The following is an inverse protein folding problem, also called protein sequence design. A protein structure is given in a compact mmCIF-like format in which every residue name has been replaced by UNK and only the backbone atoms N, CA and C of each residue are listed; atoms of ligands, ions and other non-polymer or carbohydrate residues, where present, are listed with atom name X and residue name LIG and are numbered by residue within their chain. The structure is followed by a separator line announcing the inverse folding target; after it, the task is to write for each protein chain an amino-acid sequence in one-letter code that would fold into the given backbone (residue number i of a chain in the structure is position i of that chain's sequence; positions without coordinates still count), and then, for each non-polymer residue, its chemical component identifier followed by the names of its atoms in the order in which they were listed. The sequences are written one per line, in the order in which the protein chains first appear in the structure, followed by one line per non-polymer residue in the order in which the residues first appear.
data_IF_029230164975
#
_entry.id   IF_029230164975
#
_cell.length_a   1.000
_cell.length_b   1.000
_cell.length_c   1.000
_cell.angle_alpha   90.00
_cell.angle_beta   90.00
_cell.angle_gamma   90.00
#
_symmetry.space_group_name_H-M   'P 1'
#
loop_
_entity.id
_entity.type
_entity.pdbx_description
1 polymer ?
#
# COMPACT_ATOMS: atom_id res chain seq x y z
N UNK A 1 14.74 9.89 -10.51
CA UNK A 1 14.80 9.60 -9.12
C UNK A 1 12.56 10.12 -9.19
N UNK A 2 11.79 9.55 -8.27
CA UNK A 2 10.71 10.02 -8.67
C UNK A 2 10.70 11.41 -7.98
N UNK A 3 10.38 12.80 -8.40
CA UNK A 3 9.71 13.89 -8.23
C UNK A 3 9.04 14.02 -7.18
N UNK A 4 8.78 13.51 -6.23
CA UNK A 4 7.63 13.36 -5.20
C UNK A 4 8.46 13.98 -3.93
N UNK A 5 7.89 15.63 -4.24
CA UNK A 5 8.37 16.11 -2.50
C UNK A 5 7.69 16.36 -1.55
N UNK A 6 6.39 16.39 -1.64
CA UNK A 6 5.59 15.98 -0.71
C UNK A 6 4.13 15.19 -0.75
N UNK A 7 4.73 14.16 -1.39
CA UNK A 7 3.95 12.58 -1.64
C UNK A 7 2.35 13.29 -1.70
N UNK A 8 1.96 14.12 -2.20
CA UNK A 8 0.36 14.20 -2.57
C UNK A 8 0.12 13.76 -3.89
N UNK A 9 -1.44 13.39 -3.72
CA UNK A 9 -2.33 13.06 -4.93
C UNK A 9 -1.89 13.72 -6.08
N UNK A 10 -1.46 14.70 -6.33
CA UNK A 10 -1.47 15.47 -7.71
C UNK A 10 -0.32 14.87 -8.49
N UNK A 11 1.34 15.40 -7.12
CA UNK A 11 2.42 14.86 -7.74
C UNK A 11 2.05 13.45 -7.89
N UNK A 12 1.53 12.24 -7.23
CA UNK A 12 1.68 10.89 -7.47
C UNK A 12 0.88 10.68 -9.11
N UNK A 13 -0.43 11.63 -9.36
CA UNK A 13 -1.06 11.61 -10.49
C UNK A 13 0.14 12.38 -11.55
N UNK A 14 0.78 13.32 -11.74
CA UNK A 14 1.98 14.00 -12.03
C UNK A 14 3.28 12.97 -12.33
N UNK A 15 3.36 11.93 -11.46
CA UNK A 15 4.10 10.85 -12.14
C UNK A 15 3.47 9.46 -12.43
N UNK A 16 2.37 9.78 -12.71
CA UNK A 16 1.29 8.48 -14.02
C UNK A 16 1.23 7.21 -12.85
N UNK A 17 0.58 7.34 -11.64
CA UNK A 17 0.06 6.71 -10.66
C UNK A 17 -1.19 7.12 -11.58
N UNK A 18 -2.15 5.89 -11.02
CA UNK A 18 -3.56 5.45 -11.36
C UNK A 18 -4.69 4.99 -10.19
N UNK A 19 -5.74 5.03 -10.58
CA UNK A 19 -6.50 4.13 -9.92
C UNK A 19 -7.47 5.26 -8.62
N UNK A 20 -6.81 5.60 -7.96
CA UNK A 20 -6.91 6.53 -6.76
C UNK A 20 -8.67 5.86 -5.86
N UNK A 21 -8.74 4.54 -5.76
CA UNK A 21 -9.53 4.13 -5.09
C UNK A 21 -10.13 3.51 -4.22
N UNK A 22 -10.85 2.76 -3.54
CA UNK A 22 -11.33 2.27 -1.89
C UNK A 22 -10.33 0.84 -2.34
N UNK A 23 -10.18 0.04 -1.26
CA UNK A 23 -10.17 -1.27 -1.44
C UNK A 23 -11.28 -2.30 -1.65
N UNK A 24 -12.42 -1.36 -1.09
CA UNK A 24 -13.53 -1.99 -1.38
C UNK A 24 -13.93 -1.75 -3.19
N UNK A 25 -13.97 -0.98 -3.52
CA UNK A 25 -13.73 -0.53 -5.37
C UNK A 25 -12.74 -1.40 -6.14
N UNK A 26 -11.93 -1.90 -5.52
CA UNK A 26 -10.51 -2.96 -5.98
C UNK A 26 -11.82 -4.01 -6.10
N UNK A 27 -12.23 -4.52 -4.71
CA UNK A 27 -12.63 -6.04 -4.64
C UNK A 27 -13.75 -6.35 -5.72
N UNK A 28 -14.74 -5.21 -5.88
CA UNK A 28 -15.72 -4.96 -6.63
C UNK A 28 -15.44 -5.23 -8.40
N UNK A 29 -14.00 -4.52 -8.42
CA UNK A 29 -13.56 -4.83 -10.03
C UNK A 29 -13.12 -6.03 -10.19
N UNK A 30 -12.48 -6.99 -9.08
CA UNK A 30 -12.22 -8.37 -8.90
C UNK A 30 -13.32 -9.40 -9.18
N UNK A 31 -14.23 -8.78 -8.56
CA UNK A 31 -15.50 -9.75 -9.06
C UNK A 31 -16.03 -9.85 -10.35
N UNK A 32 -15.73 -8.67 -11.08
CA UNK A 32 -16.60 -8.56 -11.87
C UNK A 32 -15.41 -9.06 -13.38
N UNK A 33 -14.17 -8.95 -13.13
CA UNK A 33 -12.92 -9.29 -14.01
C UNK A 33 -13.21 -7.85 -14.62
N UNK A 34 -13.51 -6.64 -14.17
CA UNK A 34 -13.36 -5.57 -14.81
C UNK A 34 -12.57 -3.92 -13.86
N UNK A 35 -11.62 -3.87 -14.48
CA UNK A 35 -11.14 -2.87 -12.99
C UNK A 35 -10.37 -1.90 -13.69
N UNK A 36 -9.85 -2.18 -14.69
CA UNK A 36 -8.21 -1.41 -15.20
C UNK A 36 -7.24 -1.47 -14.80
N UNK A 37 -7.32 -2.48 -13.47
CA UNK A 37 -5.74 -2.60 -12.62
C UNK A 37 -4.66 -3.67 -13.78
N UNK A 38 -3.71 -3.07 -14.10
CA UNK A 38 -3.18 -3.77 -15.04
C UNK A 38 -2.76 -5.23 -14.80
N UNK A 39 -2.51 -6.44 -15.72
CA UNK A 39 -1.71 -7.24 -15.12
C UNK A 39 -0.31 -7.31 -15.54
N UNK A 40 0.51 -6.11 -15.19
CA UNK A 40 1.64 -5.71 -15.89
C UNK A 40 2.26 -5.80 -14.79
N UNK A 41 3.52 -5.58 -14.42
CA UNK A 41 4.42 -5.21 -12.97
C UNK A 41 4.76 -3.34 -12.72
N UNK A 42 4.59 -3.24 -11.80
CA UNK A 42 4.04 -2.00 -11.21
C UNK A 42 5.09 -1.83 -9.58
N UNK A 43 4.06 -0.47 -9.13
CA UNK A 43 4.50 -0.45 -7.89
C UNK A 43 3.25 0.48 -7.82
N UNK A 44 2.79 0.15 -6.50
CA UNK A 44 0.99 0.76 -6.04
C UNK A 44 1.65 1.23 -4.09
N UNK A 45 0.66 2.68 -4.42
CA UNK A 45 0.56 2.90 -3.14
C UNK A 45 -0.72 3.15 -2.47
N UNK A 46 -0.68 3.15 -0.84
CA UNK A 46 -1.82 3.09 -0.27
C UNK A 46 -1.75 4.52 0.47
N UNK A 47 -2.85 5.44 0.15
CA UNK A 47 -3.34 6.77 0.27
C UNK A 47 -4.29 7.16 1.45
N UNK A 48 -3.86 7.77 2.62
CA UNK A 48 -4.61 8.55 3.61
C UNK A 48 -5.33 9.88 3.13
N UNK A 49 -6.45 10.06 2.78
CA UNK A 49 -6.67 11.94 2.32
C UNK A 49 -6.47 12.46 4.22
N UNK A 50 -7.01 11.91 5.14
CA UNK A 50 -6.68 12.37 6.05
C UNK A 50 -5.66 12.31 6.82
N UNK A 51 -5.05 13.73 7.19
CA UNK A 51 -3.55 13.49 7.78
C UNK A 51 -3.19 13.71 9.23
N UNK A 52 -4.62 13.75 9.82
CA UNK A 52 -4.88 14.23 11.29
C UNK A 52 -4.01 12.62 11.71
N UNK A 53 -3.67 12.34 13.30
CA UNK A 53 -3.71 11.47 13.94
C UNK A 53 -4.72 10.38 13.67
N UNK A 54 -4.52 9.12 13.61
CA UNK A 54 -5.67 7.98 13.09
C UNK A 54 -5.51 7.64 14.49
N UNK A 55 -7.08 6.75 14.32
CA UNK A 55 -7.36 6.32 15.55
C UNK A 55 -7.05 4.43 14.85
N UNK A 56 -5.91 3.90 15.85
CA UNK A 56 -5.28 2.53 15.94
C UNK A 56 -6.64 1.83 16.63
N UNK A 57 -6.65 0.13 16.16
CA UNK A 57 -7.41 -0.63 16.54
C UNK A 57 -6.50 -1.85 17.11
N UNK A 58 -6.68 -1.90 18.48
CA UNK A 58 -5.74 -3.16 18.69
C UNK A 58 -5.82 -4.61 17.90
N UNK A 59 -7.24 -4.64 18.12
CA UNK A 59 -7.54 -5.90 16.80
C UNK A 59 -8.25 -5.27 15.06
N UNK A 60 -7.08 -5.32 14.70
CA UNK A 60 -7.37 -4.74 12.95
C UNK A 60 -8.03 -5.77 12.39
N UNK A 61 -8.40 -5.45 10.88
CA UNK A 61 -9.34 -6.21 10.03
C UNK A 61 -8.29 -7.03 9.35
N UNK A 62 -6.81 -7.39 9.21
CA UNK A 62 -5.85 -7.93 8.76
C UNK A 62 -6.34 -9.66 9.36
N UNK A 63 -5.91 -10.30 8.81
CA UNK A 63 -5.87 -11.98 8.28
C UNK A 63 -4.88 -12.23 9.37
N UNK A 64 -4.61 -13.69 9.48
CA UNK A 64 -2.93 -14.19 9.64
C UNK A 64 -1.87 -14.30 8.58
N UNK A 65 -1.03 -14.43 9.07
CA UNK A 65 0.55 -14.34 8.36
C UNK A 65 0.91 -15.82 8.62
N UNK A 66 1.14 -16.82 8.23
CA UNK A 66 1.83 -18.46 8.82
C UNK A 66 1.45 -18.79 9.89
N UNK A 67 -0.44 -19.13 10.43
CA UNK A 67 -1.28 -19.17 11.60
C UNK A 67 -0.39 -18.20 12.83
N UNK A 68 0.51 -17.03 12.57
CA UNK A 68 0.30 -15.78 13.30
C UNK A 68 -0.53 -14.68 13.35
N UNK A 69 -1.23 -14.11 14.23
CA UNK A 69 -2.06 -13.02 14.26
C UNK A 69 -1.45 -11.87 13.67
N UNK A 70 -1.23 -11.24 12.43
CA UNK A 70 -1.05 -10.07 12.24
C UNK A 70 -0.85 -8.67 12.96
N UNK A 71 -1.75 -8.55 13.71
CA UNK A 71 -1.57 -7.35 14.48
C UNK A 71 -0.57 -7.28 15.59
N UNK A 72 0.00 -5.75 15.32
CA UNK A 72 1.01 -5.01 16.01
C UNK A 72 0.05 -4.49 17.37
N UNK A 73 1.48 -4.58 18.43
CA UNK A 73 1.01 -3.41 19.66
C UNK A 73 0.72 -2.15 19.04
N UNK A 74 0.14 -1.60 19.81
CA UNK A 74 -0.54 0.09 19.44
C UNK A 74 0.57 0.71 19.47
N UNK A 75 1.75 0.55 20.40
CA UNK A 75 2.94 1.52 20.49
C UNK A 75 3.85 1.64 19.53
N UNK A 76 3.71 0.09 19.06
CA UNK A 76 4.66 0.32 17.37
C UNK A 76 3.85 1.25 16.52
N UNK A 77 2.67 0.79 16.41
CA UNK A 77 1.39 1.68 15.19
C UNK A 77 2.34 2.73 15.40
N UNK A 78 2.20 3.34 16.91
CA UNK A 78 2.15 4.73 17.17
C UNK A 78 3.61 5.24 17.04
N UNK A 79 4.62 3.96 16.92
CA UNK A 79 5.99 4.72 16.78
C UNK A 79 6.55 5.01 15.24
N UNK A 80 5.82 4.18 14.61
CA UNK A 80 5.88 4.25 12.92
C UNK A 80 4.98 4.88 12.27
N UNK A 81 3.94 5.63 13.24
CA UNK A 81 3.25 6.75 12.36
C UNK A 81 3.82 8.33 11.88
N UNK A 82 3.67 8.94 11.25
CA UNK A 82 4.20 9.82 10.22
C UNK A 82 3.39 10.93 10.38
N UNK A 83 3.51 12.15 11.04
CA UNK A 83 2.27 13.15 11.16
C UNK A 83 2.88 13.61 9.97
N UNK A 84 1.46 14.52 9.52
CA UNK A 84 1.17 15.20 8.04
C UNK A 84 1.47 14.38 6.66
N UNK A 85 2.11 12.93 6.79
CA UNK A 85 2.19 12.10 5.68
C UNK A 85 0.60 11.76 4.77
N UNK A 86 0.42 11.79 3.71
CA UNK A 86 -0.50 11.13 3.22
C UNK A 86 -0.56 9.73 2.75
N UNK A 87 0.87 9.65 2.28
CA UNK A 87 1.29 8.48 2.25
C UNK A 87 1.88 7.60 2.68
N UNK A 88 0.68 6.17 3.50
CA UNK A 88 1.24 5.75 4.40
C UNK A 88 2.04 4.08 3.83
N UNK A 89 1.77 3.74 2.35
CA UNK A 89 2.59 2.48 1.93
C UNK A 89 2.86 2.47 0.46
N UNK A 90 4.24 2.30 0.08
CA UNK A 90 4.62 1.81 -1.19
C UNK A 90 4.79 0.35 -1.05
N UNK A 91 4.48 -0.60 -2.35
CA UNK A 91 4.44 -2.14 -2.24
C UNK A 91 4.68 -2.14 -4.04
N UNK A 92 5.38 -3.32 -4.19
CA UNK A 92 5.65 -3.37 -5.78
C UNK A 92 5.47 -4.63 -6.28
N UNK A 93 4.75 -5.06 -6.89
CA UNK A 93 4.47 -5.92 -7.40
C UNK A 93 5.02 -6.35 -9.25
N UNK A 94 5.89 -7.92 -9.23
CA UNK A 94 6.64 -8.53 -10.11
C UNK A 94 5.87 -9.22 -11.08
N UNK A 95 6.05 -8.96 -12.47
CA UNK A 95 5.76 -10.19 -13.09
C UNK A 95 5.57 -11.50 -12.28
N UNK A 96 4.65 -12.35 -12.58
CA UNK A 96 4.56 -14.08 -11.82
C UNK A 96 4.68 -14.52 -13.15
N UNK A 97 4.97 -16.45 -13.35
CA UNK A 97 4.62 -17.13 -14.41
C UNK A 97 3.12 -17.38 -14.82
N UNK A 98 2.09 -17.39 -13.50
CA UNK A 98 0.89 -18.01 -14.17
C UNK A 98 -0.13 -17.21 -13.41
N UNK A 99 0.04 -16.13 -13.58
CA UNK A 99 -1.13 -14.80 -12.70
C UNK A 99 0.01 -13.32 -12.10
N UNK A 100 -1.38 -12.11 -12.63
CA UNK A 100 -0.68 -10.82 -13.08
C UNK A 100 0.53 -10.39 -12.03
N UNK A 101 0.81 -9.31 -12.88
CA UNK A 101 1.63 -8.28 -11.69
C UNK A 101 0.89 -7.50 -10.70
N UNK A 102 0.33 -6.18 -10.95
CA UNK A 102 -0.14 -5.17 -10.12
C UNK A 102 -1.68 -5.75 -9.85
N UNK A 103 -2.33 -6.77 -10.26
CA UNK A 103 -3.71 -7.55 -10.47
C UNK A 103 -3.73 -7.84 -9.52
N UNK A 104 -2.65 -9.07 -9.87
CA UNK A 104 -3.02 -10.37 -8.36
C UNK A 104 -2.45 -9.50 -7.24
N UNK A 105 -1.81 -8.64 -7.04
CA UNK A 105 -0.51 -7.93 -6.03
C UNK A 105 -1.73 -6.88 -4.71
N UNK A 106 -2.76 -6.38 -5.66
CA UNK A 106 -3.21 -5.57 -4.93
C UNK A 106 -4.79 -5.89 -4.34
N UNK A 107 -4.84 -7.15 -5.68
CA UNK A 107 -5.84 -8.20 -5.14
C UNK A 107 -5.47 -8.60 -3.99
N UNK A 108 -4.67 -9.45 -3.51
CA UNK A 108 -4.20 -10.22 -2.58
C UNK A 108 -3.96 -9.27 -0.91
N UNK A 109 -3.68 -7.65 -1.38
CA UNK A 109 -3.68 -7.14 -0.02
C UNK A 109 -4.97 -6.46 0.03
N UNK A 110 -6.00 -6.39 -0.88
CA UNK A 110 -7.28 -6.11 -0.50
C UNK A 110 -8.16 -7.38 0.11
N UNK A 111 -7.57 -8.11 -0.07
CA UNK A 111 -8.32 -9.37 0.53
C UNK A 111 -7.47 -9.74 2.03
N UNK A 112 -6.34 -8.93 2.20
CA UNK A 112 -5.66 -9.61 3.19
C UNK A 112 -6.53 -8.76 4.72
N UNK A 113 -7.31 -7.28 4.17
CA UNK A 113 -8.33 -6.74 5.04
C UNK A 113 -9.17 -6.95 5.40
N UNK A 114 -9.94 -8.54 5.43
CA UNK A 114 -10.85 -8.90 5.10
C UNK A 114 -10.40 -10.46 6.30
N UNK A 115 -9.69 -10.71 6.86
CA UNK A 115 -9.14 -11.07 7.79
C UNK A 115 -8.32 -12.66 7.12
N UNK A 116 -8.48 -12.64 5.27
CA UNK A 116 -7.91 -13.72 4.90
C UNK A 116 -6.14 -13.73 4.87
N UNK A 117 -5.54 -15.26 5.01
CA UNK A 117 -4.68 -15.83 4.90
C UNK A 117 -3.73 -15.06 3.74
N UNK A 118 -2.56 -14.50 3.78
CA UNK A 118 -1.70 -13.76 2.92
C UNK A 118 -0.19 -14.26 3.42
N UNK A 119 0.48 -14.24 1.89
CA UNK A 119 1.95 -14.84 2.15
C UNK A 119 3.02 -13.47 2.46
N UNK A 120 2.43 -12.12 2.03
CA UNK A 120 3.18 -11.32 2.76
C UNK A 120 3.25 -10.79 3.80
N UNK A 121 3.89 -9.86 4.49
CA UNK A 121 4.17 -9.34 5.57
C UNK A 121 4.32 -8.10 5.67
N UNK A 122 4.39 -6.95 4.63
CA UNK A 122 4.59 -5.64 3.95
C UNK A 122 3.47 -4.91 4.14
N UNK A 123 3.06 -3.91 4.08
CA UNK A 123 1.32 -3.06 4.54
C UNK A 123 0.95 -3.54 5.67
N UNK A 124 1.18 -4.36 6.39
CA UNK A 124 0.06 -5.04 7.83
C UNK A 124 -0.45 -3.94 8.68
N UNK A 125 0.55 -2.59 8.37
CA UNK A 125 -0.20 -1.90 10.10
C UNK A 125 -1.16 -1.15 9.21
N UNK A 126 -1.88 -0.82 8.02
CA UNK A 126 -2.89 -0.29 7.39
C UNK A 126 -3.87 -0.95 7.71
N UNK A 127 -4.18 -1.91 8.30
CA UNK A 127 -5.27 -2.73 8.35
C UNK A 127 -5.87 -2.97 10.15
N UNK A 128 -5.40 -1.89 10.89
CA UNK A 128 -4.95 -1.40 12.12
C UNK A 128 -5.52 0.05 12.34
N UNK A 129 -5.95 0.38 11.06
CA UNK A 129 -6.26 1.79 10.96
C UNK A 129 -7.74 1.66 11.35
N UNK A 130 -8.82 3.05 11.97
CA UNK A 130 -10.23 2.75 12.38
C UNK A 130 -10.79 2.95 10.91
N UNK A 131 -10.03 3.56 10.56
CA UNK A 131 -10.73 4.33 8.79
C UNK A 131 -10.00 4.02 7.77
N UNK A 132 -9.43 2.26 7.69
CA UNK A 132 -8.55 1.30 6.98
C UNK A 132 -9.54 1.78 5.25
N UNK A 133 -11.04 1.69 5.71
CA UNK A 133 -12.22 1.39 4.58
C UNK A 133 -11.63 2.58 3.81
N UNK A 134 -11.10 3.62 4.28
CA UNK A 134 -11.04 5.28 3.22
C UNK A 134 -10.27 5.14 2.62
N UNK A 135 -9.16 4.36 2.83
CA UNK A 135 -7.93 4.26 2.20
C UNK A 135 -7.80 4.37 0.55
N UNK A 136 -7.33 4.83 -0.40
CA UNK A 136 -7.46 4.76 -1.54
C UNK A 136 -5.63 3.86 -2.21
N UNK A 137 -5.80 3.63 -3.19
CA UNK A 137 -5.46 2.67 -3.85
C UNK A 137 -4.63 3.12 -4.79
N UNK A 138 -3.76 3.58 -5.60
CA UNK A 138 -2.97 3.34 -6.69
C UNK A 138 -1.85 3.15 -7.42
N UNK A 139 -2.25 2.98 -8.55
CA UNK A 139 -0.90 2.07 -9.08
C UNK A 139 0.00 2.81 -10.30
N UNK A 140 1.25 2.14 -10.62
CA UNK A 140 2.34 2.62 -11.96
C UNK A 140 2.78 1.58 -12.37
N UNK A 141 2.25 1.19 -14.05
CA UNK A 141 3.03 0.01 -14.65
C UNK A 141 4.36 0.59 -14.69
N UNK A 142 5.42 -0.62 -14.40
CA UNK A 142 6.99 0.00 -15.11
C UNK A 142 7.12 -1.28 -15.51
N UNK A 143 8.45 -0.99 -16.49
CA UNK A 143 9.07 -2.10 -16.79
C UNK A 143 9.18 -3.34 -16.06
N UNK A 144 9.34 -4.25 -16.45
CA UNK A 144 9.51 -5.91 -15.97
C UNK A 144 11.08 -5.75 -15.30
N UNK A 145 11.57 -6.09 -13.88
CA UNK A 145 12.85 -5.59 -13.36
C UNK A 145 13.08 -4.61 -12.53
N UNK A 146 11.87 -3.40 -12.66
CA UNK A 146 12.15 -2.02 -12.50
C UNK A 146 11.42 -1.44 -11.18
N UNK A 147 10.74 -2.77 -10.89
CA UNK A 147 9.64 -1.91 -9.79
C UNK A 147 10.34 -2.19 -8.57
N UNK A 148 10.99 -2.87 -7.73
CA UNK A 148 11.94 -2.81 -6.91
C UNK A 148 13.00 -1.61 -6.72
N UNK A 149 13.58 -0.92 -7.68
CA UNK A 149 14.25 0.29 -7.79
C UNK A 149 13.39 0.74 -7.92
N UNK A 150 12.50 1.04 -8.27
CA UNK A 150 11.32 2.56 -8.25
C UNK A 150 10.61 2.61 -6.72
N UNK A 151 10.43 1.36 -5.90
CA UNK A 151 9.52 1.53 -4.94
C UNK A 151 10.82 1.78 -3.95
N UNK A 152 11.92 1.20 -3.99
CA UNK A 152 13.25 1.57 -2.95
C UNK A 152 13.38 3.43 -3.43
N UNK A 153 13.47 3.17 -4.15
CA UNK A 153 13.85 4.98 -4.37
C UNK A 153 12.66 5.78 -4.20
N UNK A 154 10.93 5.51 -4.13
CA UNK A 154 10.27 6.47 -3.39
C UNK A 154 10.19 6.17 -2.03
N UNK A 155 10.78 5.10 -1.49
CA UNK A 155 10.24 4.79 0.13
C UNK A 155 12.06 5.88 0.93
N UNK A 156 13.07 5.83 -0.02
CA UNK A 156 14.28 6.66 0.24
C UNK A 156 13.63 8.16 0.33
N UNK A 157 13.10 8.40 -0.41
CA UNK A 157 12.59 9.86 -1.07
C UNK A 157 11.53 10.26 0.12
N UNK A 158 10.58 9.10 0.22
CA UNK A 158 9.65 9.72 1.14
C UNK A 158 10.65 9.81 2.83
N UNK A 159 11.48 8.70 3.02
CA UNK A 159 12.24 8.72 4.32
C UNK A 159 13.43 10.35 4.38
N UNK A 160 13.53 10.51 3.78
CA UNK A 160 14.40 11.80 3.00
C UNK A 160 13.74 13.18 3.33
N UNK A 161 12.47 13.15 2.94
CA UNK A 161 11.27 14.24 3.57
C UNK A 161 10.84 14.30 4.87
N UNK A 162 10.26 13.14 5.53
CA UNK A 162 9.69 12.63 6.89
C UNK A 162 10.55 12.85 7.94
N UNK A 163 12.14 12.32 7.51
CA UNK A 163 13.05 11.38 8.65
C UNK A 163 12.75 9.76 9.25
N UNK A 164 11.21 9.44 8.41
CA UNK A 164 11.25 7.77 8.82
C UNK A 164 10.23 7.31 7.50
N UNK A 165 10.63 5.94 6.55
CA UNK A 165 9.90 5.41 5.72
C UNK A 165 8.55 5.63 6.31
N UNK A 166 7.44 5.37 5.10
CA UNK A 166 6.16 5.35 5.36
C UNK A 166 5.17 4.27 6.47
N UNK A 167 4.55 5.12 6.89
CA UNK A 167 3.75 4.29 7.97
C UNK A 167 3.91 2.22 8.41
N UNK A 168 3.33 1.74 6.89
CA UNK A 168 3.60 0.54 6.83
C UNK A 168 4.53 -0.15 6.11
N UNK A 169 5.43 0.47 5.64
CA UNK A 169 6.70 -0.15 5.06
C UNK A 169 8.00 -0.32 6.40
N UNK A 170 8.98 -1.36 6.42
CA UNK A 170 9.47 -1.35 7.41
C UNK A 170 11.15 -1.52 6.76
N UNK A 171 11.43 -1.64 5.72
CA UNK A 171 13.16 -1.10 5.26
C UNK A 171 12.79 -0.51 4.07
N UNK A 172 13.80 0.82 3.85
CA UNK A 172 13.87 1.23 2.67
C UNK A 172 14.12 -0.19 1.37
#
# INVERSE_FOLDING_TARGET
MAKLKHFTVLELVGEGFKGFQTFQDVRQQYAQDDGGIPKSPGVYVVIRANTSAPQFLAKGFGGTHKARKADSPISELEANWVPGASVLYFGKASQRNNGGGLWDRIHEYSVAGQGRSHGHSGGKYIWQLADARDLLVAWKVVQGGTERKLEEAMILAFKDKYGKVPFANRTP
#
